data_IF_424774423179
#
_entry.id   IF_424774423179
#
_cell.length_a   1.000
_cell.length_b   1.000
_cell.length_c   1.000
_cell.angle_alpha   90.00
_cell.angle_beta   90.00
_cell.angle_gamma   90.00
#
_symmetry.space_group_name_H-M   'P 1'
#
loop_
_entity.id
_entity.type
_entity.pdbx_description
1 polymer ?
#
# COMPACT_ATOMS: atom_id res chain seq x y z
N UNK A 1 0.32 -10.36 27.87
CA UNK A 1 0.90 -9.04 27.13
C UNK A 1 0.11 -9.35 25.82
N UNK A 2 -0.47 -7.63 26.08
CA UNK A 2 -1.41 -7.03 25.35
C UNK A 2 -1.40 -7.04 23.48
N UNK A 3 -2.21 -6.84 22.80
CA UNK A 3 -1.65 -6.95 21.57
C UNK A 3 -1.91 -5.09 21.23
N UNK A 4 -1.44 -5.03 20.63
CA UNK A 4 -1.57 -3.35 20.31
C UNK A 4 -2.69 -3.28 19.55
N UNK A 5 -3.60 -2.63 19.59
CA UNK A 5 -5.05 -2.84 18.50
C UNK A 5 -4.44 -2.17 17.16
N UNK A 6 -4.25 -2.61 16.13
CA UNK A 6 -4.21 -2.10 14.90
C UNK A 6 -4.28 -0.84 14.12
N UNK A 7 -3.50 -0.20 14.45
CA UNK A 7 -4.02 1.46 14.01
C UNK A 7 -5.03 2.11 13.08
N UNK A 8 -5.58 2.67 13.20
CA UNK A 8 -7.26 3.07 12.14
C UNK A 8 -7.29 2.66 10.70
N UNK A 9 -5.88 3.17 10.18
CA UNK A 9 -5.24 3.21 8.86
C UNK A 9 -4.17 2.50 8.47
N UNK A 10 -4.12 1.15 9.40
CA UNK A 10 -3.06 0.48 9.06
C UNK A 10 -3.54 -0.46 7.81
N UNK A 11 -2.51 -0.56 6.71
CA UNK A 11 -2.95 -1.32 6.00
C UNK A 11 -3.12 -2.90 6.02
N UNK A 12 -4.10 -3.08 5.34
CA UNK A 12 -4.41 -5.00 5.68
C UNK A 12 -2.97 -5.94 5.67
N UNK A 13 -3.07 -6.45 6.32
CA UNK A 13 -1.51 -7.70 6.14
C UNK A 13 -2.01 -8.95 5.81
N UNK A 14 -2.80 -8.55 4.53
CA UNK A 14 -3.17 -9.46 2.96
C UNK A 14 -2.97 -8.75 2.22
N UNK A 15 -2.44 -7.18 2.05
CA UNK A 15 -2.16 -7.00 0.92
C UNK A 15 -0.56 -6.89 0.56
N UNK A 16 -0.49 -7.36 -0.65
CA UNK A 16 0.69 -8.05 -1.57
C UNK A 16 0.83 -6.92 -2.53
N UNK A 17 2.22 -6.44 -2.33
CA UNK A 17 2.32 -5.77 -3.84
C UNK A 17 1.98 -6.23 -5.43
N UNK A 18 2.25 -7.89 -5.13
CA UNK A 18 2.05 -8.55 -6.56
C UNK A 18 0.88 -8.73 -6.96
N UNK A 19 -0.25 -8.55 -5.76
CA UNK A 19 -2.07 -8.84 -6.17
C UNK A 19 -2.34 -7.63 -7.47
N UNK A 20 -1.50 -6.48 -6.96
CA UNK A 20 -2.21 -5.24 -7.71
C UNK A 20 -1.35 -5.04 -9.06
N UNK A 21 -0.35 -6.10 -9.33
CA UNK A 21 0.48 -5.93 -10.16
C UNK A 21 -0.44 -6.39 -11.99
N UNK A 22 -1.37 -6.31 -12.14
CA UNK A 22 -2.19 -7.02 -13.55
C UNK A 22 -1.53 -6.60 -14.77
N UNK A 23 -0.82 -5.48 -14.86
CA UNK A 23 0.02 -5.38 -15.98
C UNK A 23 1.22 -5.64 -16.20
N UNK A 24 1.73 -6.49 -15.68
CA UNK A 24 2.52 -7.60 -16.35
C UNK A 24 2.23 -8.80 -16.72
N UNK A 25 1.12 -9.40 -16.10
CA UNK A 25 0.60 -10.70 -16.63
C UNK A 25 -0.49 -10.23 -17.72
N UNK A 26 -1.15 -8.97 -18.22
CA UNK A 26 -1.73 -9.04 -18.93
C UNK A 26 -0.74 -8.54 -20.36
N UNK A 27 0.71 -8.07 -20.01
CA UNK A 27 1.44 -7.98 -21.20
C UNK A 27 2.20 -9.31 -21.27
N UNK A 28 2.05 -10.50 -20.62
CA UNK A 28 2.46 -11.86 -20.91
C UNK A 28 1.44 -12.26 -21.90
N UNK A 29 0.54 -12.19 -21.45
CA UNK A 29 -1.07 -12.79 -22.24
C UNK A 29 -1.04 -12.02 -23.58
N UNK A 30 -0.92 -10.77 -23.78
CA UNK A 30 -1.05 -10.62 -25.03
C UNK A 30 0.31 -10.65 -25.86
N UNK A 31 1.23 -10.37 -25.77
CA UNK A 31 2.72 -10.95 -26.49
C UNK A 31 2.34 -12.37 -26.50
N UNK A 32 1.28 -13.25 -26.23
CA UNK A 32 1.60 -14.68 -26.67
C UNK A 32 -0.06 -14.62 -27.62
N UNK A 33 -0.69 -14.07 -27.20
CA UNK A 33 -1.73 -13.71 -28.42
C UNK A 33 -0.99 -13.35 -29.81
N UNK A 34 -0.39 -12.18 -29.40
CA UNK A 34 0.04 -11.63 -30.57
C UNK A 34 1.06 -12.30 -31.44
N UNK A 35 2.08 -13.52 -30.89
CA UNK A 35 2.85 -14.92 -31.47
C UNK A 35 2.15 -15.42 -32.05
N UNK A 36 0.56 -15.69 -31.33
CA UNK A 36 -0.38 -16.56 -31.69
C UNK A 36 -1.25 -16.03 -33.28
N UNK A 37 -1.36 -14.89 -33.29
CA UNK A 37 -2.07 -14.09 -34.41
C UNK A 37 -0.89 -14.38 -35.86
N UNK A 38 0.68 -14.10 -35.33
CA UNK A 38 1.22 -13.85 -36.36
C UNK A 38 1.65 -15.37 -37.23
N UNK A 39 1.54 -16.63 -36.19
CA UNK A 39 2.13 -18.01 -36.70
C UNK A 39 0.81 -18.43 -37.29
N UNK A 40 -0.60 -18.28 -37.13
CA UNK A 40 -1.24 -18.40 -37.82
C UNK A 40 -1.84 -17.93 -39.36
N UNK A 41 -0.78 -16.21 -39.43
CA UNK A 41 -1.23 -15.91 -40.48
C UNK A 41 -0.24 -15.75 -41.56
N UNK A 42 0.43 -16.99 -41.21
CA UNK A 42 1.29 -17.29 -42.42
C UNK A 42 2.73 -15.88 -42.38
N UNK A 43 3.16 -14.67 -41.59
CA UNK A 43 4.26 -13.78 -41.96
C UNK A 43 5.13 -15.01 -41.47
N UNK A 44 5.89 -15.47 -41.61
CA UNK A 44 6.95 -15.51 -41.39
C UNK A 44 8.14 -14.86 -42.02
N UNK A 45 8.67 -13.55 -41.34
CA UNK A 45 9.34 -13.11 -41.36
C UNK A 45 10.64 -13.20 -40.95
N UNK A 46 11.47 -14.10 -41.57
CA UNK A 46 12.81 -15.02 -41.36
C UNK A 46 13.39 -15.18 -39.91
N UNK A 47 13.76 -16.64 -40.10
CA UNK A 47 15.10 -17.89 -39.26
C UNK A 47 15.22 -17.28 -37.51
N UNK A 48 14.51 -18.61 -37.23
CA UNK A 48 16.16 -19.02 -36.91
C UNK A 48 15.24 -20.88 -36.12
N UNK A 49 15.35 -22.05 -36.50
CA UNK A 49 14.94 -23.03 -34.93
C UNK A 49 16.75 -22.92 -34.31
N UNK A 50 15.86 -22.54 -33.29
CA UNK A 50 16.75 -22.65 -32.16
C UNK A 50 16.65 -22.40 -30.49
N UNK A 51 16.88 -23.22 -29.52
CA UNK A 51 16.14 -23.27 -28.68
C UNK A 51 16.22 -22.21 -27.43
N UNK A 52 15.24 -21.78 -26.67
CA UNK A 52 15.69 -21.54 -25.38
C UNK A 52 14.04 -21.95 -24.45
N UNK A 53 14.44 -22.78 -23.58
CA UNK A 53 12.99 -22.47 -22.40
C UNK A 53 13.66 -21.44 -21.52
N UNK A 54 12.92 -20.75 -21.75
CA UNK A 54 12.42 -19.28 -21.27
C UNK A 54 10.41 -19.43 -21.36
N UNK A 55 10.42 -19.65 -20.06
CA UNK A 55 8.95 -20.20 -19.85
C UNK A 55 8.26 -18.57 -19.53
N UNK A 56 8.51 -18.06 -20.44
CA UNK A 56 8.33 -16.14 -20.65
C UNK A 56 7.47 -15.63 -22.20
N UNK A 57 8.28 -15.94 -22.69
CA UNK A 57 8.03 -14.91 -24.31
C UNK A 57 8.15 -16.19 -25.05
N UNK A 58 8.06 -17.12 -25.53
CA UNK A 58 8.24 -18.01 -26.18
C UNK A 58 6.62 -19.01 -27.08
N UNK A 59 6.20 -18.85 -26.00
CA UNK A 59 5.08 -20.39 -26.17
C UNK A 59 3.60 -19.41 -26.76
N UNK A 60 3.12 -19.50 -28.05
CA UNK A 60 2.43 -19.07 -28.66
C UNK A 60 1.08 -19.65 -28.09
N UNK A 61 -0.06 -18.85 -27.53
CA UNK A 61 -0.76 -19.01 -27.32
C UNK A 61 -2.00 -19.76 -28.52
N UNK A 62 -2.50 -20.99 -28.41
CA UNK A 62 -3.66 -20.89 -29.44
C UNK A 62 -4.83 -20.40 -29.01
N UNK A 63 -5.95 -19.86 -29.81
CA UNK A 63 -7.04 -19.28 -29.87
C UNK A 63 -7.89 -19.87 -28.92
N UNK A 64 -7.54 -21.42 -28.80
CA UNK A 64 -9.03 -22.21 -27.75
C UNK A 64 -8.25 -21.71 -26.63
N UNK A 65 -6.98 -21.30 -26.42
CA UNK A 65 -6.25 -20.88 -25.00
C UNK A 65 -6.06 -20.52 -23.92
N UNK A 66 -6.54 -19.07 -24.84
CA UNK A 66 -6.69 -17.72 -24.51
C UNK A 66 -7.60 -17.44 -23.25
N UNK A 67 -8.89 -18.18 -23.27
CA UNK A 67 -9.88 -18.38 -21.94
C UNK A 67 -8.80 -18.73 -20.67
N UNK A 68 -8.57 -19.93 -20.86
CA UNK A 68 -7.69 -20.38 -19.61
C UNK A 68 -6.55 -19.38 -19.16
N UNK A 69 -5.43 -19.20 -20.18
CA UNK A 69 -4.43 -18.13 -20.04
C UNK A 69 -5.22 -17.11 -19.35
N UNK A 70 -6.25 -16.21 -19.20
CA UNK A 70 -6.45 -15.01 -19.18
C UNK A 70 -7.29 -15.31 -18.04
N UNK A 71 -7.39 -16.53 -17.27
CA UNK A 71 -8.01 -16.77 -15.86
C UNK A 71 -7.36 -16.20 -14.49
N UNK A 72 -5.94 -16.45 -14.70
CA UNK A 72 -4.72 -15.62 -13.61
C UNK A 72 -5.24 -14.44 -13.56
N UNK A 73 -5.29 -13.77 -14.80
CA UNK A 73 -5.70 -12.31 -14.92
C UNK A 73 -7.26 -11.60 -13.89
N UNK A 74 -8.18 -12.52 -14.37
CA UNK A 74 -9.48 -12.26 -13.84
C UNK A 74 -9.38 -12.82 -12.68
N UNK A 75 -8.68 -13.74 -11.98
CA UNK A 75 -8.43 -14.03 -10.20
C UNK A 75 -7.58 -13.17 -9.62
N UNK A 76 -6.65 -12.61 -10.38
CA UNK A 76 -5.54 -11.56 -10.15
C UNK A 76 -6.81 -9.49 -10.13
N UNK A 77 -7.12 -9.40 -10.49
CA UNK A 77 -8.51 -8.55 -10.95
C UNK A 77 -9.44 -8.50 -9.69
N UNK A 78 -9.73 -9.33 -9.69
CA UNK A 78 -10.88 -10.13 -8.66
C UNK A 78 -9.74 -9.79 -7.31
N UNK A 79 -9.32 -10.53 -7.12
CA UNK A 79 -8.27 -9.89 -5.81
C UNK A 79 -8.02 -8.87 -5.49
N UNK A 80 -7.35 -8.19 -6.06
CA UNK A 80 -7.24 -6.49 -6.48
C UNK A 80 -8.27 -5.85 -6.46
N UNK A 81 -9.27 -6.25 -6.64
CA UNK A 81 -10.70 -4.73 -6.12
C UNK A 81 -11.19 -5.65 -4.96
N UNK A 82 -11.50 -6.64 -4.21
CA UNK A 82 -11.36 -7.10 -2.90
C UNK A 82 -10.44 -6.30 -2.26
N UNK A 83 -8.99 -6.47 -2.33
CA UNK A 83 -8.14 -5.72 -1.28
C UNK A 83 -8.26 -4.21 -1.51
N UNK A 84 -8.25 -3.52 -3.19
CA UNK A 84 -8.56 -1.94 -2.69
C UNK A 84 -10.00 -1.58 -2.32
N UNK A 85 -11.04 -2.05 -2.38
CA UNK A 85 -12.12 -1.80 -1.30
C UNK A 85 -12.04 -2.17 -0.16
N UNK A 86 -10.69 -3.14 0.90
CA UNK A 86 -10.55 -3.26 1.74
C UNK A 86 -9.82 -2.26 2.94
N UNK A 87 -9.28 -1.15 1.62
CA UNK A 87 -8.02 -0.23 2.12
C UNK A 87 -8.82 0.58 2.91
N UNK A 88 -8.40 1.29 4.28
CA UNK A 88 -8.97 2.60 4.91
C UNK A 88 -9.24 3.32 3.92
N UNK A 89 -10.31 4.17 4.87
CA UNK A 89 -10.56 5.58 4.39
C UNK A 89 -11.22 5.43 2.60
N UNK A 90 -11.02 4.60 1.95
CA UNK A 90 -11.36 3.98 0.53
C UNK A 90 -13.27 5.12 0.05
N UNK A 91 -13.76 5.16 1.01
CA UNK A 91 -15.25 5.53 1.26
C UNK A 91 -14.68 7.60 1.19
N UNK A 92 -13.91 7.96 1.72
CA UNK A 92 -13.96 9.37 2.29
C UNK A 92 -12.97 9.95 0.84
N UNK A 93 -13.68 11.36 0.39
CA UNK A 93 -12.95 12.21 -0.13
C UNK A 93 -11.01 12.97 0.61
N UNK A 94 -10.27 12.80 -0.64
CA UNK A 94 -9.13 13.83 -0.48
C UNK A 94 -9.41 15.36 0.83
N UNK A 95 -10.22 16.16 0.31
CA UNK A 95 -10.92 16.74 0.62
C UNK A 95 -11.05 17.10 2.59
N UNK A 96 -11.87 15.45 2.57
CA UNK A 96 -12.18 15.89 3.46
C UNK A 96 -10.85 15.14 4.45
N UNK A 97 -10.48 14.33 4.15
CA UNK A 97 -9.32 13.54 5.32
C UNK A 97 -8.13 15.39 5.52
N UNK A 98 -8.17 15.67 4.11
CA UNK A 98 -6.92 17.38 4.67
C UNK A 98 -7.88 17.73 5.48
N UNK A 99 -9.14 18.22 6.14
CA UNK A 99 -9.47 18.67 6.67
C UNK A 99 -9.73 18.33 8.43
N UNK A 100 -9.72 16.74 8.45
CA UNK A 100 -9.42 15.96 9.48
C UNK A 100 -7.95 16.55 10.04
N UNK A 101 -6.50 16.37 8.59
CA UNK A 101 -5.39 16.25 9.52
C UNK A 101 -4.62 17.41 9.72
N UNK A 102 -5.61 18.74 9.25
CA UNK A 102 -5.32 20.00 9.78
C UNK A 102 -6.33 20.44 11.31
N UNK A 103 -7.46 19.83 11.69
CA UNK A 103 -8.23 19.46 12.88
C UNK A 103 -7.37 18.90 13.92
N UNK A 104 -6.55 17.71 13.31
CA UNK A 104 -5.65 16.42 14.16
C UNK A 104 -4.48 17.41 15.03
N UNK A 105 -3.77 18.54 13.51
CA UNK A 105 -2.78 19.11 13.94
C UNK A 105 -3.12 20.19 14.89
N UNK A 106 -3.96 21.10 14.53
CA UNK A 106 -4.31 21.74 15.34
C UNK A 106 -4.38 21.73 17.25
N UNK A 107 -4.94 20.28 17.10
CA UNK A 107 -4.93 20.07 18.22
C UNK A 107 -4.14 18.93 19.22
N UNK A 108 -2.57 18.75 18.07
CA UNK A 108 -1.91 18.17 18.69
C UNK A 108 -0.98 19.64 19.08
N UNK A 109 -0.98 20.96 18.06
CA UNK A 109 -0.17 21.95 18.74
C UNK A 109 -0.94 22.21 20.55
N UNK A 110 -1.87 22.33 20.40
CA UNK A 110 -2.62 22.41 21.75
C UNK A 110 -2.17 21.48 22.95
N UNK A 111 -1.95 20.45 22.30
CA UNK A 111 -1.60 19.07 23.40
C UNK A 111 -0.17 19.84 23.82
N UNK A 112 0.56 19.55 22.76
CA UNK A 112 2.07 19.95 22.86
C UNK A 112 2.16 21.20 23.89
N UNK A 113 1.70 22.64 23.82
CA UNK A 113 1.38 23.72 24.53
C UNK A 113 1.14 23.56 26.15
N UNK A 114 0.12 22.54 26.20
CA UNK A 114 -0.56 23.02 27.29
C UNK A 114 1.00 21.47 28.06
N UNK A 115 1.86 20.57 27.51
CA UNK A 115 2.66 19.85 28.01
C UNK A 115 4.05 20.45 28.35
N UNK A 116 3.77 21.69 27.41
CA UNK A 116 5.00 22.73 28.14
C UNK A 116 4.93 23.76 29.01
N UNK A 117 3.33 23.86 29.52
CA UNK A 117 3.21 24.71 30.62
C UNK A 117 3.23 23.81 31.35
N UNK A 118 2.74 22.54 31.37
CA UNK A 118 2.98 21.62 32.55
C UNK A 118 4.26 21.49 33.24
N UNK A 119 5.23 21.28 32.29
CA UNK A 119 6.93 21.07 32.32
C UNK A 119 6.94 22.37 33.57
N UNK A 120 6.88 23.85 32.65
CA UNK A 120 6.72 24.65 33.15
C UNK A 120 6.47 25.67 34.71
N UNK A 121 5.61 24.67 35.03
CA UNK A 121 4.63 24.90 36.08
C UNK A 121 5.27 23.91 37.15
N UNK A 122 5.87 22.57 36.85
CA UNK A 122 6.08 21.56 37.79
C UNK A 122 7.79 21.74 37.85
N UNK A 123 8.57 23.05 37.01
CA UNK A 123 9.50 22.95 37.52
C UNK A 123 9.73 24.54 38.82
N UNK A 124 8.68 25.39 38.10
CA UNK A 124 8.22 26.54 39.27
C UNK A 124 8.28 25.57 41.02
N UNK A 125 7.33 24.87 40.66
CA UNK A 125 6.61 24.01 42.09
C UNK A 125 7.89 23.45 42.75
N UNK A 126 8.85 22.76 42.21
CA UNK A 126 9.85 22.31 42.48
C UNK A 126 10.90 22.80 43.18
N UNK A 127 10.89 24.42 42.68
CA UNK A 127 12.17 25.60 42.63
C UNK A 127 11.52 26.32 44.36
N UNK A 128 10.18 26.14 44.13
CA UNK A 128 9.74 26.97 45.27
C UNK A 128 9.26 26.34 46.57
N UNK A 129 9.72 24.89 46.11
CA UNK A 129 9.95 23.69 47.41
C UNK A 129 11.67 24.42 48.08
N UNK A 130 11.89 24.08 47.31
CA UNK A 130 13.83 24.28 47.43
C UNK A 130 13.64 25.71 48.23
N UNK A 131 13.42 26.46 47.99
CA UNK A 131 13.23 27.92 48.84
C UNK A 131 12.66 28.08 50.05
N UNK A 132 11.60 27.30 49.89
CA UNK A 132 11.25 27.05 51.32
C UNK A 132 11.55 26.06 52.41
N UNK A 133 12.62 25.48 51.96
CA UNK A 133 13.24 24.05 52.95
C UNK A 133 14.46 25.30 53.33
N UNK A 134 14.73 25.96 52.47
CA UNK A 134 15.91 26.69 52.78
C UNK A 134 16.33 27.36 53.55
N UNK A 135 15.20 28.25 54.00
CA UNK A 135 14.24 28.97 54.81
C UNK A 135 13.65 28.79 56.11
N UNK A 136 13.79 27.60 56.42
CA UNK A 136 13.21 27.09 57.82
C UNK A 136 14.44 26.52 58.75
N UNK A 137 15.43 26.24 57.86
CA UNK A 137 17.07 26.00 58.45
C UNK A 137 17.70 26.84 59.21
N UNK A 138 17.52 28.21 59.55
CA UNK A 138 18.14 29.76 59.86
C UNK A 138 17.48 29.51 61.65
#
# INVERSE_FOLDING_TARGET
>A
MAAAAPHALALPSTLSPDDLDALSELSIVLTKVRAGIQSSNGITTGATPGGSNNAGAGQQLSFKDVPGATDVLKHKLQHARKQVRALPDMSRSIDEQEAEIKELESRIERQKALLVRLREDGVKFSKDNEVGVDKMDI
#
